data_IF_718751831762
#
_entry.id   IF_718751831762
#
_cell.length_a   1.000
_cell.length_b   1.000
_cell.length_c   1.000
_cell.angle_alpha   90.00
_cell.angle_beta   90.00
_cell.angle_gamma   90.00
#
_symmetry.space_group_name_H-M   'P 1'
#
loop_
_entity.id
_entity.type
_entity.pdbx_description
1 polymer ?
#
# COMPACT_ATOMS: atom_id res chain seq x y z
N UNK A 1 14.20 -8.61 31.43
CA UNK A 1 12.93 -8.15 30.67
C UNK A 1 13.08 -7.11 29.56
N UNK A 2 14.21 -5.70 30.40
CA UNK A 2 14.28 -4.93 29.49
C UNK A 2 15.12 -4.75 28.33
N UNK A 3 15.93 -5.82 28.10
CA UNK A 3 16.88 -6.25 26.86
C UNK A 3 16.05 -6.77 25.79
N UNK A 4 14.81 -7.46 26.02
CA UNK A 4 14.17 -8.23 25.10
C UNK A 4 13.50 -7.12 24.20
N UNK A 5 12.92 -5.94 24.95
CA UNK A 5 11.91 -4.48 24.52
C UNK A 5 12.52 -4.41 23.71
N UNK A 6 14.05 -3.84 23.87
CA UNK A 6 15.20 -2.83 23.11
C UNK A 6 15.16 -4.08 21.84
N UNK A 7 15.46 -5.01 22.07
CA UNK A 7 15.95 -6.11 20.69
C UNK A 7 14.54 -6.40 19.74
N UNK A 8 13.61 -5.94 20.50
CA UNK A 8 11.99 -5.83 19.67
C UNK A 8 11.87 -5.14 18.89
N UNK A 9 12.32 -3.63 19.49
CA UNK A 9 11.90 -2.25 19.09
C UNK A 9 12.87 -1.98 18.09
N UNK A 10 14.53 -2.47 18.10
CA UNK A 10 15.61 -2.27 17.17
C UNK A 10 14.86 -3.05 15.81
N UNK A 11 14.24 -4.30 16.05
CA UNK A 11 13.78 -5.38 14.98
C UNK A 11 12.50 -4.81 14.23
N UNK A 12 11.48 -4.49 14.75
CA UNK A 12 10.71 -3.42 14.29
C UNK A 12 11.11 -2.19 13.62
N UNK A 13 11.73 -1.62 13.98
CA UNK A 13 12.17 -0.21 12.88
C UNK A 13 13.28 -1.05 12.04
N UNK A 14 14.06 -2.06 11.88
CA UNK A 14 14.93 -2.14 10.70
C UNK A 14 13.96 -2.44 9.36
N UNK A 15 12.78 -3.35 10.25
CA UNK A 15 11.96 -4.08 9.53
C UNK A 15 10.87 -3.13 8.54
N UNK A 16 10.65 -2.14 9.25
CA UNK A 16 9.86 -1.20 8.75
C UNK A 16 10.69 -0.28 7.56
N UNK A 17 11.65 0.31 8.29
CA UNK A 17 13.01 0.86 7.36
C UNK A 17 13.11 0.27 6.04
N UNK A 18 12.92 -0.99 5.49
CA UNK A 18 13.12 -2.29 4.67
C UNK A 18 12.23 -1.72 3.68
N UNK A 19 10.64 -2.10 4.44
CA UNK A 19 9.55 -1.64 3.40
C UNK A 19 9.50 -0.64 3.38
N UNK A 20 9.79 0.50 3.50
CA UNK A 20 9.80 2.00 3.00
C UNK A 20 11.01 1.66 2.02
N UNK A 21 11.55 1.54 2.05
CA UNK A 21 12.92 1.18 1.38
C UNK A 21 12.32 0.50 -0.32
N UNK A 22 12.42 -0.50 0.49
CA UNK A 22 11.85 -1.08 -1.38
C UNK A 22 10.30 -0.32 -1.81
N UNK A 23 9.45 0.06 -1.39
CA UNK A 23 8.55 0.73 -1.68
C UNK A 23 8.21 1.63 -2.76
N UNK A 24 10.06 2.54 -1.80
CA UNK A 24 10.66 4.28 -2.93
C UNK A 24 10.92 3.16 -4.32
N UNK A 25 11.86 1.94 -3.76
CA UNK A 25 12.08 1.76 -5.36
C UNK A 25 11.01 1.46 -6.35
N UNK A 26 9.90 0.72 -6.14
CA UNK A 26 9.39 0.38 -6.77
C UNK A 26 8.56 1.33 -7.09
N UNK A 27 8.23 2.28 -6.75
CA UNK A 27 7.77 3.34 -6.73
C UNK A 27 8.30 4.30 -8.00
N UNK A 28 9.48 4.40 -7.83
CA UNK A 28 10.37 5.02 -9.26
C UNK A 28 10.35 4.28 -10.18
N UNK A 29 10.71 3.15 -10.76
CA UNK A 29 10.55 2.55 -11.87
C UNK A 29 9.13 2.48 -12.84
N UNK A 30 8.25 2.19 -12.13
CA UNK A 30 6.92 2.06 -12.45
C UNK A 30 6.16 3.43 -12.86
N UNK A 31 5.96 4.26 -11.97
CA UNK A 31 5.01 5.51 -11.64
C UNK A 31 6.39 6.92 -12.06
N UNK A 32 7.52 6.95 -11.81
CA UNK A 32 8.51 7.73 -12.39
C UNK A 32 9.13 7.88 -13.51
N UNK A 33 9.52 6.65 -13.81
CA UNK A 33 10.20 6.22 -15.11
C UNK A 33 9.01 5.79 -16.13
N UNK A 34 7.96 5.37 -15.42
CA UNK A 34 6.51 4.66 -16.82
C UNK A 34 7.36 3.45 -17.51
N UNK A 35 8.45 3.08 -16.68
CA UNK A 35 8.72 1.68 -17.36
C UNK A 35 8.47 0.37 -16.68
N UNK A 36 8.39 -0.68 -17.62
CA UNK A 36 8.39 -2.26 -16.88
C UNK A 36 9.67 -2.18 -16.01
N UNK A 37 9.40 -3.23 -15.22
CA UNK A 37 10.77 -3.45 -14.18
C UNK A 37 11.69 -4.47 -15.58
N UNK A 38 12.84 -4.85 -15.55
CA UNK A 38 13.44 -5.66 -15.72
C UNK A 38 13.19 -6.70 -15.39
N UNK A 39 13.43 -7.23 -14.39
CA UNK A 39 13.20 -8.52 -13.32
C UNK A 39 11.32 -8.42 -12.87
N UNK A 40 10.58 -9.55 -12.63
CA UNK A 40 9.21 -9.32 -12.58
C UNK A 40 9.56 -9.28 -11.10
N UNK A 41 7.63 -8.56 -10.57
CA UNK A 41 7.95 -8.36 -9.28
C UNK A 41 7.33 -9.80 -8.44
N UNK A 42 7.69 -10.49 -6.75
CA UNK A 42 7.48 -10.76 -6.37
C UNK A 42 5.29 -10.54 -5.91
N UNK A 43 4.58 -11.33 -6.04
CA UNK A 43 3.59 -11.35 -5.40
C UNK A 43 3.06 -9.97 -4.37
N UNK A 44 3.93 -10.46 -3.17
CA UNK A 44 3.27 -9.44 -1.98
C UNK A 44 3.97 -7.99 -2.49
N UNK A 45 4.63 -7.67 -3.41
CA UNK A 45 5.48 -6.79 -4.12
C UNK A 45 3.93 -5.93 -4.75
N UNK A 46 3.56 -6.48 -5.40
CA UNK A 46 2.52 -6.36 -6.53
C UNK A 46 1.01 -5.22 -5.80
N UNK A 47 0.94 -6.74 -4.52
CA UNK A 47 -0.12 -6.55 -3.61
C UNK A 47 -0.17 -5.11 -2.75
N UNK A 48 1.54 -4.89 -2.34
CA UNK A 48 1.60 -3.61 -1.93
C UNK A 48 1.26 -2.22 -2.82
N UNK A 49 1.83 -2.61 -4.11
CA UNK A 49 1.92 -1.26 -4.88
C UNK A 49 0.33 -1.43 -5.88
N UNK A 50 -0.76 -2.28 -5.89
CA UNK A 50 -1.99 -2.07 -5.89
C UNK A 50 -2.23 -1.63 -4.90
N UNK A 51 -2.62 -1.95 -3.58
CA UNK A 51 -2.86 -1.45 -2.32
C UNK A 51 -3.03 0.21 -2.34
N UNK A 52 -1.56 0.22 -2.37
CA UNK A 52 -1.06 1.60 -2.45
C UNK A 52 -1.59 2.57 -3.70
N UNK A 53 -1.99 2.06 -5.05
CA UNK A 53 -2.97 2.49 -5.60
C UNK A 53 -4.14 2.90 -5.16
N UNK A 54 -4.86 2.20 -4.71
CA UNK A 54 -6.07 2.05 -4.93
C UNK A 54 -6.50 3.18 -3.55
N UNK A 55 -5.27 3.61 -2.30
CA UNK A 55 -5.97 4.12 -1.39
C UNK A 55 -5.77 5.64 -2.03
N UNK A 56 -5.13 5.98 -3.64
CA UNK A 56 -5.51 7.47 -3.33
C UNK A 56 -6.60 7.30 -4.63
N UNK A 57 -7.51 6.66 -4.66
CA UNK A 57 -8.66 7.24 -5.47
C UNK A 57 -9.62 7.45 -4.15
N UNK A 58 -10.27 8.22 -4.51
CA UNK A 58 -11.08 9.00 -3.45
C UNK A 58 -12.49 8.40 -2.54
N UNK A 59 -12.69 7.66 -2.88
CA UNK A 59 -13.66 6.35 -2.20
C UNK A 59 -13.03 5.67 -1.49
N UNK A 60 -11.42 5.53 -1.83
CA UNK A 60 -10.98 4.53 -0.75
C UNK A 60 -9.83 5.44 0.25
N UNK A 61 -10.04 6.83 0.37
CA UNK A 61 -9.02 7.33 1.19
C UNK A 61 -9.41 6.50 2.77
N UNK A 62 -8.52 6.64 3.54
CA UNK A 62 -8.00 6.23 4.54
C UNK A 62 -7.80 7.47 5.99
N UNK A 63 -7.02 8.47 5.44
CA UNK A 63 -6.76 9.57 5.84
C UNK A 63 -7.79 10.21 6.53
N UNK A 64 -8.65 10.79 5.55
CA UNK A 64 -9.92 11.46 5.98
C UNK A 64 -11.10 10.67 5.59
N UNK A 65 -11.90 10.96 6.57
CA UNK A 65 -13.55 10.80 6.77
C UNK A 65 -14.03 11.34 5.30
N UNK A 66 -14.37 10.27 4.23
CA UNK A 66 -14.93 10.51 2.69
C UNK A 66 -16.72 10.95 3.02
N UNK A 67 -17.04 11.88 2.72
CA UNK A 67 -18.77 12.37 3.11
C UNK A 67 -18.71 12.50 1.13
N UNK A 68 -19.60 11.43 0.47
CA UNK A 68 -19.56 11.38 -0.88
C UNK A 68 -21.21 11.60 -0.78
N UNK A 69 -21.60 12.85 -1.57
CA UNK A 69 -23.03 13.10 -1.80
C UNK A 69 -23.35 12.81 -3.22
N UNK A 70 -22.47 12.59 -3.95
CA UNK A 70 -23.10 12.28 -5.34
C UNK A 70 -23.88 10.85 -5.92
N UNK A 71 -24.22 10.93 -7.03
CA UNK A 71 -24.90 9.76 -7.49
C UNK A 71 -23.47 8.32 -7.78
N UNK A 72 -22.19 8.95 -8.15
CA UNK A 72 -21.33 8.23 -8.48
C UNK A 72 -19.96 7.66 -7.73
N UNK A 73 -20.05 8.14 -6.45
CA UNK A 73 -19.23 7.77 -5.33
C UNK A 73 -18.64 6.46 -5.25
N UNK A 74 -18.28 5.42 -6.11
CA UNK A 74 -17.86 4.15 -5.96
C UNK A 74 -17.79 3.00 -4.86
N UNK A 75 -19.11 3.38 -4.36
CA UNK A 75 -19.80 3.00 -3.02
C UNK A 75 -20.00 1.42 -3.20
N UNK A 76 -19.32 0.46 -2.84
CA UNK A 76 -19.09 -0.70 -2.79
C UNK A 76 -19.61 -1.48 -1.44
N UNK A 77 -20.53 -2.20 -1.61
CA UNK A 77 -21.51 -3.04 -0.76
C UNK A 77 -20.68 -4.30 -0.12
N UNK A 78 -20.41 -5.03 -1.56
CA UNK A 78 -20.27 -6.14 -0.82
C UNK A 78 -18.59 -6.75 -0.80
N UNK A 79 -17.84 -6.74 0.50
CA UNK A 79 -17.09 -6.95 0.93
C UNK A 79 -16.05 -7.84 -0.62
N UNK A 80 -16.56 -8.66 -1.24
CA UNK A 80 -15.80 -9.44 -1.55
C UNK A 80 -15.42 -9.07 -3.19
N UNK A 81 -16.35 -8.40 -3.44
CA UNK A 81 -16.21 -7.46 -4.55
C UNK A 81 -15.13 -6.22 -4.28
N UNK A 82 -14.95 -5.50 -2.75
CA UNK A 82 -14.01 -4.57 -2.52
C UNK A 82 -12.66 -5.30 -2.94
N UNK A 83 -12.75 -6.61 -1.85
CA UNK A 83 -11.23 -7.36 -1.70
C UNK A 83 -10.34 -7.55 -3.07
N UNK A 84 -11.39 -8.05 -3.87
CA UNK A 84 -10.79 -8.38 -5.94
C UNK A 84 -10.52 -7.44 -6.72
N UNK A 85 -11.13 -5.46 -6.47
CA UNK A 85 -11.11 -4.47 -6.98
C UNK A 85 -10.77 -3.27 -6.29
N UNK A 86 -10.77 -2.90 -5.50
CA UNK A 86 -10.67 -1.83 -4.32
C UNK A 86 -9.64 -1.83 -3.25
#
# INVERSE_FOLDING_TARGET
>A
TSNIYKRTSYFLSYFDMRVVCYKKKLMRVCVILKQIPEDGWPDHALELFLSWLACHDTNNRVDITTVGAGEREGRVVCSLVRKLHC
#
